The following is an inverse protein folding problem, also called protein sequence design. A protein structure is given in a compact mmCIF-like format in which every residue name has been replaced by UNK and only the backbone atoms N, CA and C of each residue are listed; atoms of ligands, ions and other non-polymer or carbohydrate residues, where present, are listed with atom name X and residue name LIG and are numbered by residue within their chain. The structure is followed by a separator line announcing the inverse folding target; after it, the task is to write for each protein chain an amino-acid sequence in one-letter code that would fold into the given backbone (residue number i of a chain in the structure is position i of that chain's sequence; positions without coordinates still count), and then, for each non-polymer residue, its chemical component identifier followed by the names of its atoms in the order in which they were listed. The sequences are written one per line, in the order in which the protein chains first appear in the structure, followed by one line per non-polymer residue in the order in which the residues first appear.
data_IF_673705710333
#
_entry.id   IF_673705710333
#
_cell.length_a   1.000
_cell.length_b   1.000
_cell.length_c   1.000
_cell.angle_alpha   90.00
_cell.angle_beta   90.00
_cell.angle_gamma   90.00
#
_symmetry.space_group_name_H-M   'P 1'
#
loop_
_entity.id
_entity.type
_entity.pdbx_description
1 polymer ?
#
# COMPACT_ATOMS: atom_id res chain seq x y z
N UNK A 1 31.21 17.71 17.93
CA UNK A 1 30.53 18.14 16.86
C UNK A 1 29.38 17.87 16.63
N UNK A 2 28.59 19.11 16.67
CA UNK A 2 26.77 19.00 17.36
C UNK A 2 25.97 18.16 16.33
N UNK A 3 25.42 16.87 16.38
CA UNK A 3 24.77 16.11 15.43
C UNK A 3 23.53 16.53 14.96
N UNK A 4 23.31 16.53 13.98
CA UNK A 4 22.45 16.95 12.95
C UNK A 4 21.00 16.99 13.61
N UNK A 5 20.75 16.22 14.57
CA UNK A 5 19.18 15.97 15.24
C UNK A 5 19.46 17.24 16.70
N UNK A 6 20.89 17.45 17.09
CA UNK A 6 20.94 19.03 17.93
C UNK A 6 20.37 20.27 17.10
N UNK A 7 20.50 20.42 16.14
CA UNK A 7 20.16 21.41 15.38
C UNK A 7 19.19 21.86 14.88
N UNK A 8 18.42 20.70 14.91
CA UNK A 8 16.77 20.56 14.66
C UNK A 8 16.23 20.62 15.71
N UNK A 9 16.41 20.36 16.68
CA UNK A 9 15.66 20.71 17.47
C UNK A 9 16.03 22.25 18.49
N UNK A 10 17.06 22.51 18.29
CA UNK A 10 17.30 24.15 18.49
C UNK A 10 15.75 24.99 17.92
N UNK A 11 16.18 24.46 16.09
CA UNK A 11 14.94 25.55 15.31
C UNK A 11 13.82 25.51 16.20
N UNK A 12 13.00 24.46 16.36
CA UNK A 12 11.71 24.14 16.94
C UNK A 12 11.11 24.53 18.76
N UNK A 13 12.57 24.63 18.90
CA UNK A 13 12.59 25.51 20.59
C UNK A 13 13.00 26.89 20.54
N UNK A 14 13.69 27.63 19.59
CA UNK A 14 13.37 28.97 19.30
C UNK A 14 12.05 29.44 18.43
N UNK A 15 11.58 28.61 17.95
CA UNK A 15 10.06 28.93 17.33
C UNK A 15 9.00 28.82 18.75
N UNK A 16 9.09 28.07 19.65
CA UNK A 16 7.87 27.43 20.62
C UNK A 16 8.55 28.73 20.95
N UNK A 17 9.68 29.01 21.83
CA UNK A 17 10.09 30.04 22.67
C UNK A 17 9.73 31.86 22.01
N UNK A 18 9.57 31.67 20.81
CA UNK A 18 9.04 33.06 20.50
C UNK A 18 7.58 32.75 20.53
N UNK A 19 7.14 32.03 20.75
CA UNK A 19 5.29 31.89 20.80
C UNK A 19 4.98 32.09 21.81
N UNK A 20 5.89 32.16 22.72
CA UNK A 20 5.46 32.17 24.71
C UNK A 20 5.43 30.38 25.25
N UNK A 21 5.45 29.58 24.27
CA UNK A 21 5.06 27.71 24.76
C UNK A 21 6.22 27.48 26.17
N UNK A 22 5.48 26.56 26.80
CA UNK A 22 6.79 26.13 27.51
C UNK A 22 6.34 24.51 26.75
N UNK A 23 7.73 24.16 26.88
CA UNK A 23 8.14 22.80 26.39
C UNK A 23 8.29 22.08 27.82
N UNK A 24 7.87 20.27 27.35
CA UNK A 24 8.28 19.36 28.69
C UNK A 24 9.62 18.18 28.57
N UNK A 25 10.07 18.87 27.31
CA UNK A 25 11.54 18.25 27.19
C UNK A 25 11.68 17.05 26.10
N UNK A 26 10.32 16.65 25.64
CA UNK A 26 10.13 15.46 24.77
C UNK A 26 9.75 15.98 23.75
N UNK A 27 9.40 17.00 23.13
CA UNK A 27 8.91 17.78 22.02
C UNK A 27 7.47 18.47 22.05
N UNK A 28 6.35 18.27 23.51
CA UNK A 28 5.28 18.32 23.54
C UNK A 28 5.29 20.38 23.96
N UNK A 29 4.95 21.06 23.38
CA UNK A 29 4.92 22.33 23.77
C UNK A 29 3.39 23.03 23.95
N UNK A 30 3.06 24.08 25.23
CA UNK A 30 2.08 23.88 26.52
C UNK A 30 2.11 25.58 26.37
N UNK A 31 0.61 26.31 26.11
CA UNK A 31 0.51 27.60 26.61
C UNK A 31 0.64 27.41 28.30
N UNK A 32 1.75 28.13 28.66
CA UNK A 32 1.70 28.49 30.09
C UNK A 32 0.49 29.42 30.46
N UNK A 33 -0.37 29.92 30.33
CA UNK A 33 -1.83 30.50 30.88
C UNK A 33 -2.91 29.67 30.73
N UNK A 34 -2.76 28.47 29.43
CA UNK A 34 -3.67 27.66 29.81
C UNK A 34 -3.59 25.94 30.29
N UNK A 35 -2.51 25.72 30.19
CA UNK A 35 -2.03 24.32 30.27
C UNK A 35 -2.14 23.67 29.28
N UNK A 36 -2.77 23.88 27.93
CA UNK A 36 -3.18 23.20 27.00
C UNK A 36 -1.81 22.64 26.07
N UNK A 37 -1.43 21.64 25.67
CA UNK A 37 -0.94 21.33 24.46
C UNK A 37 -1.18 21.81 22.91
N UNK A 38 -0.53 22.86 22.73
CA UNK A 38 -0.63 23.83 21.64
C UNK A 38 0.24 23.50 20.06
N UNK A 39 1.57 22.49 20.65
CA UNK A 39 2.12 22.65 19.74
C UNK A 39 2.82 21.19 19.90
N UNK A 40 3.44 20.60 18.64
CA UNK A 40 4.10 19.59 18.75
C UNK A 40 5.48 19.82 17.86
N UNK A 41 6.64 19.25 18.42
CA UNK A 41 8.23 19.01 17.63
C UNK A 41 7.60 17.39 16.66
N UNK A 42 7.85 17.72 14.91
CA UNK A 42 7.80 17.32 14.54
C UNK A 42 8.99 16.90 13.59
N UNK A 43 9.28 16.01 13.26
CA UNK A 43 10.75 15.99 12.43
C UNK A 43 11.31 17.30 12.58
N UNK A 44 11.85 17.99 14.01
CA UNK A 44 12.57 18.86 13.70
C UNK A 44 11.70 20.49 13.36
N UNK A 45 10.53 20.39 13.07
CA UNK A 45 9.92 21.64 13.10
C UNK A 45 8.66 21.66 14.44
N UNK A 46 8.48 23.08 14.57
CA UNK A 46 6.80 22.82 15.66
C UNK A 46 5.94 22.84 14.40
N UNK A 47 4.63 22.09 15.02
CA UNK A 47 3.94 21.73 14.24
C UNK A 47 2.50 22.48 15.49
N UNK A 48 2.14 23.31 14.98
CA UNK A 48 0.74 24.27 16.61
C UNK A 48 -0.48 23.36 15.91
N UNK A 49 -1.54 23.30 16.83
CA UNK A 49 -2.70 22.66 16.56
C UNK A 49 -2.99 23.93 16.81
N UNK A 50 -4.21 24.11 15.16
CA UNK A 50 -5.22 24.85 15.20
C UNK A 50 -6.68 24.53 16.20
N UNK A 51 -6.74 24.98 17.72
CA UNK A 51 -8.08 25.24 18.03
C UNK A 51 -8.74 23.71 18.39
N UNK A 52 -8.70 23.43 19.25
CA UNK A 52 -9.78 22.93 20.51
C UNK A 52 -9.09 22.64 21.98
N UNK A 53 -9.16 23.09 22.74
CA UNK A 53 -9.01 22.96 24.65
C UNK A 53 -9.58 22.38 25.01
N UNK A 54 -8.63 20.83 25.32
CA UNK A 54 -8.99 20.22 26.18
C UNK A 54 -7.88 20.36 27.54
N UNK A 55 -8.36 20.47 28.71
CA UNK A 55 -7.91 20.38 29.78
C UNK A 55 -7.42 18.95 30.27
N UNK A 56 -6.09 18.69 30.28
CA UNK A 56 -5.37 17.55 30.61
C UNK A 56 -5.67 17.46 32.00
N UNK A 57 -6.20 16.57 32.41
CA UNK A 57 -5.55 15.86 34.06
C UNK A 57 -4.33 14.68 33.65
N UNK A 58 -3.32 15.09 35.11
CA UNK A 58 -2.31 14.27 34.89
C UNK A 58 -2.51 12.83 35.75
N UNK A 59 -1.77 11.48 35.00
CA UNK A 59 -1.83 10.49 35.54
C UNK A 59 -1.12 9.49 35.18
N UNK A 60 -0.21 8.99 35.86
CA UNK A 60 0.83 7.54 36.05
C UNK A 60 0.99 6.74 34.74
N UNK A 61 2.50 6.93 34.30
CA UNK A 61 2.95 5.55 34.26
C UNK A 61 2.53 4.21 33.18
N UNK A 62 2.55 4.11 32.49
CA UNK A 62 2.47 2.61 31.42
C UNK A 62 2.71 2.90 30.23
N UNK A 63 3.86 2.46 29.77
CA UNK A 63 4.18 2.36 28.28
C UNK A 63 2.62 1.54 27.31
N UNK A 64 2.37 1.89 26.58
CA UNK A 64 1.90 1.53 25.78
C UNK A 64 1.82 1.30 23.78
N UNK A 65 2.05 -0.06 23.99
CA UNK A 65 2.49 -0.06 22.42
C UNK A 65 2.00 1.20 21.40
N UNK A 66 2.74 1.27 19.87
CA UNK A 66 1.94 2.34 19.12
C UNK A 66 0.33 1.58 18.33
N UNK A 67 -0.43 2.45 19.53
CA UNK A 67 -1.72 2.67 18.91
C UNK A 67 -1.86 3.29 17.30
N UNK A 68 -2.02 2.90 16.03
CA UNK A 68 -1.96 3.44 14.75
C UNK A 68 -3.73 3.96 15.17
N UNK A 69 -3.46 5.32 14.93
CA UNK A 69 -4.67 6.05 14.63
C UNK A 69 -5.65 5.35 14.07
N UNK A 70 -6.94 5.76 13.10
CA UNK A 70 -7.28 4.98 11.78
C UNK A 70 -7.37 6.50 11.19
N UNK A 71 -7.01 6.82 9.49
CA UNK A 71 -6.81 7.86 9.18
C UNK A 71 -8.29 8.23 9.18
N UNK A 72 -7.64 9.80 9.43
CA UNK A 72 -8.93 11.22 9.20
C UNK A 72 -10.08 10.17 9.11
N UNK A 73 -11.31 10.32 10.12
CA UNK A 73 -12.75 10.75 9.75
C UNK A 73 -12.97 11.99 10.01
N UNK A 74 -13.07 13.01 8.32
CA UNK A 74 -13.39 13.78 7.82
C UNK A 74 -15.09 13.80 8.10
N UNK A 75 -15.31 15.07 8.91
CA UNK A 75 -16.85 15.54 8.76
C UNK A 75 -17.99 14.86 7.62
N UNK A 76 -18.84 14.13 8.13
CA UNK A 76 -19.74 13.47 7.37
C UNK A 76 -20.74 15.17 7.00
N UNK A 77 -21.21 14.53 5.66
CA UNK A 77 -21.88 15.90 5.21
C UNK A 77 -23.69 16.06 6.09
N UNK A 78 -23.94 16.85 6.33
CA UNK A 78 -25.02 16.93 7.36
C UNK A 78 -26.64 17.17 5.94
N UNK A 79 -26.93 15.78 6.00
CA UNK A 79 -28.38 15.42 4.99
C UNK A 79 -28.66 14.31 4.97
N UNK A 80 -29.19 13.20 5.94
CA UNK A 80 -30.55 12.46 5.85
C UNK A 80 -30.37 11.48 6.89
N UNK A 81 -31.35 11.72 7.94
CA UNK A 81 -31.48 11.09 8.74
C UNK A 81 -31.69 9.62 8.38
N UNK A 82 -31.11 8.87 9.42
CA UNK A 82 -30.88 7.03 9.26
C UNK A 82 -32.53 6.55 9.15
N UNK A 83 -32.57 5.82 7.88
CA UNK A 83 -33.65 5.09 8.36
C UNK A 83 -33.82 3.56 8.96
N UNK A 84 -35.32 3.38 9.38
CA UNK A 84 -35.12 2.39 10.05
C UNK A 84 -35.30 1.03 8.85
N UNK A 85 -34.40 0.14 8.82
CA UNK A 85 -34.83 -1.08 8.22
C UNK A 85 -36.09 -1.86 7.80
N UNK A 86 -36.60 -1.80 6.97
CA UNK A 86 -37.87 -2.66 7.24
C UNK A 86 -38.01 -4.92 7.66
N UNK A 87 -36.75 -4.75 8.37
CA UNK A 87 -36.88 -5.80 9.41
C UNK A 87 -36.30 -7.28 8.89
N UNK A 88 -36.01 -7.08 7.29
CA UNK A 88 -36.42 -8.69 6.79
C UNK A 88 -34.70 -9.50 6.16
N UNK A 89 -33.64 -8.49 6.07
CA UNK A 89 -32.54 -8.86 5.40
C UNK A 89 -31.22 -8.29 6.47
N UNK A 90 -30.50 -9.20 6.58
CA UNK A 90 -29.22 -9.21 6.79
C UNK A 90 -27.71 -9.17 5.84
N UNK A 91 -26.88 -8.08 6.32
CA UNK A 91 -25.76 -8.45 5.17
C UNK A 91 -24.92 -8.54 5.93
N UNK A 92 -23.93 -9.68 5.28
CA UNK A 92 -22.15 -9.97 5.78
C UNK A 92 -21.74 -8.93 5.58
N UNK A 93 -20.65 -8.21 6.27
CA UNK A 93 -19.77 -7.30 5.48
C UNK A 93 -18.74 -7.81 5.82
N UNK A 94 -17.38 -7.94 4.87
CA UNK A 94 -15.53 -7.75 5.30
C UNK A 94 -15.10 -6.20 4.96
N UNK A 95 -14.43 -5.49 5.35
CA UNK A 95 -13.47 -4.52 5.37
C UNK A 95 -12.10 -4.88 5.48
N UNK A 96 -11.33 -4.57 4.43
CA UNK A 96 -10.02 -4.74 4.67
C UNK A 96 -8.81 -4.24 3.81
N UNK A 97 -7.63 -4.00 4.79
CA UNK A 97 -6.76 -3.08 3.35
C UNK A 97 -6.04 -4.31 2.17
N UNK A 98 -6.21 -5.29 2.13
CA UNK A 98 -5.66 -6.35 1.11
C UNK A 98 -4.79 -5.89 0.16
N UNK A 99 -3.26 -5.58 0.45
CA UNK A 99 -2.81 -4.81 0.00
C UNK A 99 -1.07 -5.44 0.20
N UNK A 100 -0.46 -6.38 -0.16
CA UNK A 100 -1.57 -7.30 -1.33
C UNK A 100 -2.52 -8.52 -0.54
N UNK A 101 -3.51 -8.72 -1.34
CA UNK A 101 -4.38 -9.50 -1.21
C UNK A 101 -3.20 -11.39 -0.80
N UNK A 102 -3.72 -12.15 0.19
CA UNK A 102 -2.93 -13.23 0.55
C UNK A 102 -3.81 -14.78 0.37
N UNK A 103 -3.02 -15.35 0.43
CA UNK A 103 -3.69 -16.96 1.27
C UNK A 103 -4.65 -16.85 2.34
N UNK A 104 -3.60 -15.96 3.27
CA UNK A 104 -4.24 -16.06 4.66
C UNK A 104 -5.29 -15.12 4.72
N UNK A 105 -5.78 -14.26 3.53
CA UNK A 105 -7.36 -13.78 3.25
C UNK A 105 -8.16 -14.60 3.29
N UNK A 106 -8.29 -15.85 2.58
CA UNK A 106 -9.43 -16.39 1.97
C UNK A 106 -9.83 -17.40 3.24
N UNK A 107 -9.34 -17.62 4.63
CA UNK A 107 -9.89 -17.43 5.79
C UNK A 107 -11.02 -16.54 6.12
N UNK A 108 -10.69 -15.48 5.56
CA UNK A 108 -11.61 -13.92 5.62
C UNK A 108 -12.67 -14.45 5.25
N UNK A 109 -12.81 -14.52 3.82
CA UNK A 109 -13.35 -14.57 2.80
C UNK A 109 -14.37 -16.01 3.31
N UNK A 110 -13.67 -16.75 3.69
CA UNK A 110 -14.56 -17.74 3.75
C UNK A 110 -15.99 -17.76 4.88
N UNK A 111 -14.81 -17.13 6.19
CA UNK A 111 -15.68 -16.82 7.33
C UNK A 111 -16.43 -15.85 7.15
N UNK A 112 -16.77 -14.94 6.23
CA UNK A 112 -17.51 -14.17 5.81
C UNK A 112 -18.92 -14.67 5.06
N UNK A 113 -18.78 -15.71 4.32
CA UNK A 113 -19.36 -16.41 3.44
C UNK A 113 -19.84 -17.44 4.23
N UNK A 114 -19.80 -18.07 4.75
CA UNK A 114 -20.10 -18.93 6.43
C UNK A 114 -21.34 -18.19 6.62
N UNK A 115 -20.22 -16.80 7.68
CA UNK A 115 -21.44 -15.88 8.72
C UNK A 115 -22.47 -15.17 7.88
N UNK A 116 -23.01 -15.37 6.72
CA UNK A 116 -23.72 -15.05 5.40
C UNK A 116 -25.35 -16.32 6.01
N UNK A 117 -24.84 -17.07 6.20
CA UNK A 117 -25.72 -18.60 5.99
C UNK A 117 -26.23 -18.45 5.02
N UNK A 118 -25.82 -18.30 3.46
CA UNK A 118 -26.53 -18.50 2.43
C UNK A 118 -27.18 -16.89 1.93
N UNK A 119 -26.91 -15.96 2.88
CA UNK A 119 -27.51 -14.88 2.91
C UNK A 119 -26.76 -13.65 1.92
N UNK A 120 -26.94 -12.61 1.77
CA UNK A 120 -26.35 -11.56 1.47
C UNK A 120 -24.69 -11.17 1.60
N UNK A 121 -23.64 -11.11 1.24
CA UNK A 121 -22.83 -10.92 1.99
C UNK A 121 -21.69 -10.27 0.55
N UNK A 122 -20.83 -9.04 1.00
CA UNK A 122 -19.83 -8.24 0.31
C UNK A 122 -18.63 -7.64 1.60
N UNK A 123 -17.41 -7.80 0.50
CA UNK A 123 -16.29 -7.74 0.42
C UNK A 123 -15.49 -6.70 -0.22
N UNK A 124 -15.36 -5.45 0.65
CA UNK A 124 -14.43 -4.20 0.33
C UNK A 124 -13.54 -3.57 0.75
N UNK A 125 -12.44 -3.73 -0.26
CA UNK A 125 -11.42 -3.24 -0.06
C UNK A 125 -11.12 -2.02 -0.06
N UNK A 126 -10.53 -1.77 1.10
CA UNK A 126 -10.17 -0.20 1.29
C UNK A 126 -9.49 0.54 0.40
N UNK A 127 -9.68 1.82 0.28
CA UNK A 127 -9.00 2.70 -0.93
C UNK A 127 -7.50 3.15 -0.35
N UNK A 128 -7.47 3.15 0.93
CA UNK A 128 -6.01 3.56 1.29
C UNK A 128 -4.53 3.02 0.33
N UNK A 129 -4.02 3.87 -0.32
CA UNK A 129 -2.94 3.91 -0.97
C UNK A 129 -1.28 4.55 -0.20
N UNK A 130 -0.87 3.78 -0.40
CA UNK A 130 0.56 4.74 -0.13
C UNK A 130 1.77 3.44 -0.54
N UNK A 131 2.71 4.38 -0.85
CA UNK A 131 4.41 3.55 -0.92
C UNK A 131 4.58 2.35 0.32
N UNK A 132 4.34 2.23 0.99
CA UNK A 132 4.82 1.36 2.25
C UNK A 132 4.46 0.37 2.54
N UNK A 133 2.68 0.69 2.95
CA UNK A 133 2.09 0.07 3.55
C UNK A 133 0.84 -0.75 2.73
N UNK A 134 0.51 -0.02 1.64
CA UNK A 134 -1.27 -0.07 0.74
C UNK A 134 -0.01 0.30 -0.61
N UNK A 135 0.36 -0.29 -1.49
CA UNK A 135 0.74 -0.11 -2.84
C UNK A 135 0.26 -0.26 -4.06
N UNK A 136 -0.77 -0.97 -3.65
CA UNK A 136 -1.77 -1.39 -4.65
C UNK A 136 -3.13 -0.20 -4.77
N UNK A 137 -3.55 0.25 -5.68
CA UNK A 137 -4.91 1.18 -5.83
C UNK A 137 -5.54 0.10 -5.90
N UNK A 138 -7.34 0.82 -5.11
CA UNK A 138 -8.46 0.25 -5.37
C UNK A 138 -8.43 -0.66 -6.68
N UNK A 139 -8.54 -0.39 -7.70
CA UNK A 139 -9.15 -0.74 -8.85
C UNK A 139 -8.28 -2.29 -9.03
N UNK A 140 -6.77 -2.15 -9.06
CA UNK A 140 -5.86 -3.01 -8.87
C UNK A 140 -5.76 -3.89 -7.90
N UNK A 141 -6.17 -3.88 -7.01
CA UNK A 141 -6.20 -4.72 -5.99
C UNK A 141 -7.93 -5.57 -6.20
N UNK A 142 -8.57 -4.74 -6.51
CA UNK A 142 -10.02 -5.68 -6.79
C UNK A 142 -10.12 -6.95 -8.06
N UNK A 143 -9.27 -5.82 -8.99
CA UNK A 143 -9.04 -6.82 -10.20
C UNK A 143 -7.86 -8.59 -9.96
N UNK A 144 -6.67 -8.32 -8.65
CA UNK A 144 -6.19 -9.06 -8.46
C UNK A 144 -6.90 -10.14 -7.37
N UNK A 145 -7.82 -9.46 -6.51
CA UNK A 145 -8.79 -10.29 -5.18
C UNK A 145 -9.90 -11.41 -6.19
N UNK A 146 -10.30 -10.72 -7.22
CA UNK A 146 -11.36 -11.35 -7.68
C UNK A 146 -10.91 -12.75 -9.01
N UNK A 147 -9.87 -12.34 -9.18
CA UNK A 147 -8.90 -13.35 -10.02
C UNK A 147 -8.31 -14.07 -9.03
N UNK A 148 -7.52 -13.82 -7.81
CA UNK A 148 -7.37 -14.88 -6.25
C UNK A 148 -8.27 -15.72 -5.75
N UNK A 149 -9.81 -15.19 -5.45
CA UNK A 149 -10.34 -15.74 -4.86
C UNK A 149 -11.95 -15.80 -5.68
N UNK A 150 -12.15 -16.71 -6.67
CA UNK A 150 -12.96 -17.00 -8.21
C UNK A 150 -14.31 -16.96 -7.35
N UNK A 151 -14.85 -17.63 -6.25
CA UNK A 151 -15.55 -18.70 -5.38
C UNK A 151 -16.52 -17.37 -4.90
N UNK A 152 -16.10 -16.30 -4.73
CA UNK A 152 -16.15 -14.92 -3.65
C UNK A 152 -15.58 -13.47 -4.93
N UNK A 153 -15.44 -13.54 -6.33
CA UNK A 153 -15.26 -12.72 -7.18
C UNK A 153 -16.40 -11.80 -7.40
N UNK A 154 -17.91 -12.08 -7.38
CA UNK A 154 -19.00 -11.35 -7.20
C UNK A 154 -19.76 -10.24 -6.34
N UNK A 155 -18.66 -11.26 -5.64
CA UNK A 155 -19.27 -10.19 -3.77
C UNK A 155 -17.81 -9.34 -3.57
N UNK A 156 -16.80 -9.52 -4.14
CA UNK A 156 -15.68 -8.52 -4.02
C UNK A 156 -16.52 -7.01 -4.79
N UNK A 157 -16.79 -5.81 -3.91
CA UNK A 157 -17.14 -4.76 -4.52
C UNK A 157 -15.77 -4.03 -4.48
N UNK A 158 -16.12 -3.31 -5.78
CA UNK A 158 -15.42 -2.02 -6.42
C UNK A 158 -16.31 -0.59 -6.56
N UNK A 159 -16.40 0.37 -5.29
CA UNK A 159 -17.38 0.99 -5.17
C UNK A 159 -16.56 2.36 -4.68
N UNK A 160 -16.30 3.59 -5.32
CA UNK A 160 -15.39 4.86 -5.21
C UNK A 160 -15.92 5.39 -4.07
N UNK A 161 -16.98 5.31 -3.83
CA UNK A 161 -17.99 5.95 -2.59
C UNK A 161 -17.87 5.14 -1.31
N UNK A 162 -17.46 3.47 -1.62
CA UNK A 162 -17.27 3.07 -0.21
C UNK A 162 -15.89 3.34 0.35
N UNK A 163 -15.23 4.13 0.53
CA UNK A 163 -14.16 4.65 1.04
C UNK A 163 -13.93 4.06 2.66
N UNK A 164 -14.59 4.10 3.90
CA UNK A 164 -14.93 3.77 5.26
C UNK A 164 -15.74 2.83 5.24
N UNK A 165 -15.90 2.29 6.47
CA UNK A 165 -16.59 1.21 6.81
C UNK A 165 -18.20 1.89 7.26
N UNK A 166 -17.94 3.15 7.38
CA UNK A 166 -19.30 3.85 8.23
C UNK A 166 -20.02 4.45 6.63
N UNK A 167 -19.21 4.17 5.23
CA UNK A 167 -19.67 4.80 3.94
C UNK A 167 -20.45 3.17 3.70
N UNK A 168 -19.87 2.18 3.55
CA UNK A 168 -20.20 0.87 3.67
C UNK A 168 -21.61 0.68 4.52
N UNK A 169 -21.83 0.74 5.67
CA UNK A 169 -22.82 0.92 6.65
C UNK A 169 -23.98 1.71 6.21
N UNK A 170 -24.24 3.37 5.66
CA UNK A 170 -24.79 3.98 5.77
C UNK A 170 -25.50 3.27 4.22
N UNK A 171 -24.69 2.94 3.30
CA UNK A 171 -25.05 2.73 1.89
C UNK A 171 -25.58 0.93 2.24
N UNK A 172 -25.46 0.18 2.98
CA UNK A 172 -26.23 -1.05 3.37
C UNK A 172 -27.69 -0.84 4.05
N UNK A 173 -27.29 0.10 5.30
CA UNK A 173 -28.86 1.11 5.76
C UNK A 173 -29.93 1.63 4.57
N UNK A 174 -28.80 2.22 3.96
CA UNK A 174 -30.02 3.21 2.52
C UNK A 174 -30.66 1.56 1.57
N UNK A 175 -29.70 0.88 1.57
CA UNK A 175 -30.63 -0.30 0.82
C UNK A 175 -32.08 -1.29 1.80
N UNK A 176 -31.65 -0.64 2.80
CA UNK A 176 -33.01 -1.18 3.75
C UNK A 176 -32.32 -2.24 4.66
N UNK A 177 -31.38 -2.87 4.53
CA UNK A 177 -30.81 -3.87 5.47
C UNK A 177 -31.00 -3.56 7.02
N UNK A 178 -31.60 -4.57 7.70
CA UNK A 178 -32.07 -4.17 9.04
C UNK A 178 -30.86 -4.62 9.87
N UNK A 179 -30.51 -5.66 9.44
CA UNK A 179 -29.09 -6.46 10.14
C UNK A 179 -27.64 -6.47 9.77
N UNK A 180 -27.12 -6.28 10.33
CA UNK A 180 -25.37 -6.09 9.75
C UNK A 180 -24.64 -7.00 10.21
N UNK A 181 -23.90 -7.93 9.73
CA UNK A 181 -23.17 -8.93 10.27
C UNK A 181 -21.37 -8.26 9.93
N UNK A 182 -20.22 -7.70 11.37
CA UNK A 182 -18.95 -7.23 10.26
C UNK A 182 -18.09 -8.73 10.71
N UNK A 183 -17.49 -8.82 9.26
CA UNK A 183 -16.24 -10.42 9.87
C UNK A 183 -15.03 -9.42 9.52
N UNK A 184 -14.46 -9.52 11.07
CA UNK A 184 -13.11 -9.26 10.68
C UNK A 184 -11.92 -10.35 11.41
N UNK A 185 -10.54 -9.48 11.18
CA UNK A 185 -9.32 -10.61 12.21
C UNK A 185 -9.88 -10.05 13.56
N UNK A 186 -9.58 -11.24 14.38
CA UNK A 186 -9.49 -11.08 16.06
C UNK A 186 -9.13 -10.14 16.61
N UNK A 187 -7.68 -9.61 16.05
CA UNK A 187 -7.26 -8.62 16.65
C UNK A 187 -7.92 -6.82 16.23
N UNK A 188 -8.76 -7.05 15.52
CA UNK A 188 -9.65 -6.29 15.37
C UNK A 188 -11.10 -5.89 15.86
N UNK A 189 -11.62 -7.38 16.50
CA UNK A 189 -12.77 -7.67 17.04
C UNK A 189 -13.13 -6.18 17.72
N UNK A 190 -12.80 -5.63 18.81
CA UNK A 190 -12.87 -4.77 19.96
C UNK A 190 -13.06 -3.06 18.96
N UNK A 191 -12.07 -2.85 18.52
CA UNK A 191 -12.27 -2.23 17.16
C UNK A 191 -13.55 -1.51 16.49
N UNK A 192 -13.73 -2.57 16.15
CA UNK A 192 -15.38 -2.47 15.45
C UNK A 192 -16.71 -2.79 15.85
N UNK A 193 -16.07 -3.49 16.97
CA UNK A 193 -17.23 -2.99 17.98
C UNK A 193 -17.72 -2.23 18.58
N UNK A 194 -16.82 -1.36 19.12
CA UNK A 194 -16.82 -0.14 19.73
C UNK A 194 -17.32 0.82 18.54
N UNK A 195 -16.66 1.06 17.26
CA UNK A 195 -17.22 1.63 16.01
C UNK A 195 -18.65 1.88 15.71
N UNK A 196 -18.83 0.32 15.39
CA UNK A 196 -20.30 0.50 14.68
C UNK A 196 -21.42 0.95 15.59
N UNK A 197 -21.15 0.26 17.00
CA UNK A 197 -22.23 0.22 17.82
C UNK A 197 -22.47 1.98 18.67
N UNK A 198 -21.24 3.15 18.24
CA UNK A 198 -21.20 3.94 18.71
C UNK A 198 -22.11 5.23 17.69
N UNK A 199 -22.06 4.84 16.62
CA UNK A 199 -22.97 5.69 15.40
C UNK A 199 -23.84 4.97 15.06
N UNK A 200 -24.62 4.04 15.33
CA UNK A 200 -25.82 3.69 15.67
C UNK A 200 -26.78 4.35 15.93
N UNK A 201 -28.27 4.47 15.62
CA UNK A 201 -28.91 5.79 15.75
C UNK A 201 -28.36 7.24 15.13
N UNK A 202 -27.03 7.33 14.76
CA UNK A 202 -26.71 8.28 14.48
C UNK A 202 -26.76 8.61 12.94
N UNK A 203 -25.67 8.01 12.41
CA UNK A 203 -25.43 7.81 10.46
C UNK A 203 -25.62 6.61 10.05
N UNK A 204 -26.17 5.47 11.00
CA UNK A 204 -27.16 4.31 9.90
C UNK A 204 -28.08 4.01 11.22
N UNK A 205 -28.79 3.55 10.89
CA UNK A 205 -29.80 2.78 11.94
C UNK A 205 -29.92 0.88 12.44
N UNK A 206 -29.50 0.77 12.36
CA UNK A 206 -29.56 -1.24 12.25
C UNK A 206 -30.04 -1.71 13.39
N UNK A 207 -31.22 -2.84 13.48
CA UNK A 207 -32.13 -3.56 14.47
C UNK A 207 -30.56 -4.01 15.17
N UNK A 208 -29.97 -4.76 14.99
CA UNK A 208 -28.60 -5.57 15.12
C UNK A 208 -27.29 -4.76 14.24
N UNK A 209 -26.21 -5.02 14.85
CA UNK A 209 -24.86 -4.79 14.55
C UNK A 209 -24.18 -5.64 15.40
N UNK A 210 -23.83 -7.20 14.47
CA UNK A 210 -23.05 -7.64 15.00
C UNK A 210 -21.38 -8.12 14.26
N UNK A 211 -20.37 -8.20 15.53
CA UNK A 211 -19.56 -8.14 14.70
C UNK A 211 -18.75 -9.69 15.35
N UNK A 212 -17.98 -10.23 14.16
CA UNK A 212 -17.91 -11.38 14.14
C UNK A 212 -16.32 -11.49 14.09
N UNK A 213 -15.57 -12.65 14.92
CA UNK A 213 -14.37 -12.82 14.76
C UNK A 213 -13.63 -14.10 13.54
N UNK A 214 -13.26 -13.63 12.76
CA UNK A 214 -12.70 -14.61 11.66
C UNK A 214 -11.93 -15.32 12.18
N UNK A 215 -11.44 -15.14 12.64
CA UNK A 215 -10.44 -16.51 14.20
C UNK A 215 -9.08 -15.91 14.01
N UNK A 216 -8.01 -16.16 14.97
CA UNK A 216 -6.67 -15.55 15.05
C UNK A 216 -6.20 -15.89 14.00
N UNK A 217 -4.68 -15.04 13.39
CA UNK A 217 -3.95 -14.87 12.79
C UNK A 217 -2.80 -15.58 13.40
N UNK A 218 -2.63 -16.53 13.28
CA UNK A 218 -1.27 -17.44 13.77
C UNK A 218 0.12 -16.59 12.88
N UNK A 219 0.59 -15.55 13.36
CA UNK A 219 1.77 -14.45 12.77
C UNK A 219 2.55 -15.27 12.83
N UNK A 220 3.23 -16.60 13.88
CA UNK A 220 4.11 -16.82 13.83
C UNK A 220 3.64 -18.65 12.91
N UNK A 221 2.70 -18.69 12.48
CA UNK A 221 3.33 -20.16 11.61
C UNK A 221 4.09 -19.70 10.58
N UNK A 222 4.82 -20.97 10.63
CA UNK A 222 5.72 -21.31 9.62
C UNK A 222 4.74 -21.71 8.39
N UNK A 223 4.95 -21.53 7.03
CA UNK A 223 4.52 -21.69 6.35
C UNK A 223 3.65 -20.86 5.48
N UNK A 224 2.40 -21.46 4.65
CA UNK A 224 1.25 -20.40 3.66
C UNK A 224 0.95 -20.16 4.66
N UNK A 225 0.18 -20.49 5.87
CA UNK A 225 -1.07 -20.34 6.78
C UNK A 225 -0.19 -18.88 7.70
N UNK A 226 1.02 -18.63 7.65
CA UNK A 226 1.84 -17.62 8.28
C UNK A 226 1.99 -16.21 6.86
N UNK A 227 1.73 -16.45 5.93
CA UNK A 227 1.92 -15.49 5.33
C UNK A 227 1.12 -14.10 5.28
N UNK A 228 1.71 -13.41 5.76
CA UNK A 228 0.53 -11.88 5.59
C UNK A 228 1.31 -11.03 4.59
N UNK A 229 -0.01 -9.98 4.42
CA UNK A 229 0.84 -8.61 3.49
C UNK A 229 1.76 -8.18 3.60
N UNK A 230 2.57 -8.32 4.89
CA UNK A 230 3.49 -7.78 5.24
C UNK A 230 5.12 -8.33 5.00
N UNK A 231 4.53 -9.82 5.04
CA UNK A 231 5.79 -10.43 4.55
C UNK A 231 5.97 -10.37 2.95
N UNK A 232 4.64 -10.25 2.21
CA UNK A 232 4.84 -10.45 0.85
C UNK A 232 5.30 -9.17 0.20
N UNK A 233 4.97 -7.86 0.98
CA UNK A 233 5.78 -6.28 0.83
C UNK A 233 7.25 -6.71 0.60
N UNK A 234 7.46 -7.24 2.09
CA UNK A 234 8.69 -7.08 2.65
C UNK A 234 9.70 -8.18 1.23
N UNK A 235 8.90 -9.38 1.04
CA UNK A 235 9.82 -10.13 -0.08
C UNK A 235 9.76 -9.38 -1.47
N UNK A 236 8.65 -8.28 -2.00
CA UNK A 236 8.95 -7.69 -2.77
C UNK A 236 10.45 -6.68 -2.65
N UNK A 237 9.98 -6.09 -1.57
CA UNK A 237 10.92 -4.92 -1.54
C UNK A 237 12.57 -5.86 -1.34
N UNK A 238 12.97 -7.08 -1.17
CA UNK A 238 13.81 -7.86 -1.03
C UNK A 238 14.05 -8.38 -2.67
N UNK A 239 12.96 -8.28 -3.86
CA UNK A 239 13.53 -8.94 -4.97
C UNK A 239 13.44 -10.60 -5.21
N UNK A 240 12.55 -11.22 -3.86
CA UNK A 240 12.75 -12.45 -3.69
C UNK A 240 11.13 -12.91 -3.90
N UNK A 241 10.54 -13.11 -5.35
CA UNK A 241 9.63 -13.69 -5.69
C UNK A 241 9.44 -14.92 -5.48
N UNK A 242 10.54 -16.06 -5.33
CA UNK A 242 9.62 -17.43 -4.50
C UNK A 242 9.17 -17.17 -3.41
N UNK A 243 9.15 -16.32 -2.22
CA UNK A 243 8.66 -16.12 -1.18
C UNK A 243 7.56 -15.38 -1.00
N UNK A 244 7.41 -14.50 -2.10
CA UNK A 244 6.56 -13.72 -2.58
C UNK A 244 5.32 -14.34 -3.10
N UNK A 245 5.61 -15.52 -4.06
CA UNK A 245 4.57 -16.19 -4.57
C UNK A 245 3.97 -17.57 -3.78
N UNK A 246 5.15 -17.75 -3.20
CA UNK A 246 4.18 -18.92 -2.14
C UNK A 246 3.01 -18.11 -1.30
N UNK A 247 3.14 -17.51 -0.85
CA UNK A 247 1.95 -16.32 -0.07
C UNK A 247 0.87 -15.75 -1.46
N UNK A 248 0.88 -15.93 -2.45
CA UNK A 248 -0.12 -15.84 -3.78
C UNK A 248 -1.17 -17.06 -3.76
N UNK A 249 -2.14 -16.67 -3.41
CA UNK A 249 -3.79 -18.39 -4.02
C UNK A 249 -3.01 -18.81 -5.20
N UNK A 250 -3.63 -20.29 -5.19
CA UNK A 250 -3.35 -21.06 -6.35
C UNK A 250 -4.15 -20.60 -7.85
N UNK A 251 -4.97 -20.01 -7.66
CA UNK A 251 -6.10 -19.45 -8.89
C UNK A 251 -5.18 -18.35 -9.97
N UNK A 252 -4.46 -17.58 -8.89
CA UNK A 252 -3.50 -16.67 -9.88
C UNK A 252 -2.23 -17.79 -10.22
N UNK A 253 -2.26 -17.47 -11.64
CA UNK A 253 -1.04 -17.90 -12.34
C UNK A 253 0.26 -17.36 -11.76
N UNK A 254 1.42 -17.94 -12.92
CA UNK A 254 2.70 -17.38 -12.33
C UNK A 254 2.90 -15.97 -13.37
N UNK A 255 1.84 -15.65 -14.00
CA UNK A 255 2.30 -15.18 -15.16
C UNK A 255 1.91 -13.58 -14.60
N UNK A 256 0.63 -13.47 -13.90
CA UNK A 256 -0.12 -12.85 -13.24
C UNK A 256 0.20 -12.65 -11.94
N UNK A 257 1.23 -13.15 -11.20
CA UNK A 257 1.59 -13.11 -9.82
C UNK A 257 3.04 -12.46 -9.85
N UNK A 258 3.84 -12.52 -11.69
CA UNK A 258 4.99 -11.76 -11.49
C UNK A 258 4.73 -10.60 -11.89
N UNK A 259 3.51 -9.92 -12.64
CA UNK A 259 2.84 -8.57 -13.12
C UNK A 259 2.87 -8.11 -11.45
N UNK A 260 1.66 -8.61 -10.66
CA UNK A 260 1.71 -8.70 -8.56
C UNK A 260 2.92 -7.81 -8.48
N UNK A 261 3.50 -8.92 -8.72
CA UNK A 261 5.10 -8.38 -7.98
C UNK A 261 5.96 -7.22 -8.49
N UNK A 262 5.74 -7.12 -9.77
CA UNK A 262 6.63 -6.05 -9.99
C UNK A 262 5.83 -4.61 -10.19
N UNK A 263 4.06 -4.92 -10.18
CA UNK A 263 3.65 -3.77 -9.55
C UNK A 263 3.53 -2.83 -8.68
N UNK A 264 3.75 -3.75 -7.38
CA UNK A 264 4.10 -3.51 -5.95
C UNK A 264 5.10 -2.73 -5.80
N UNK A 265 6.30 -3.78 -6.62
CA UNK A 265 7.99 -3.03 -6.31
C UNK A 265 8.00 -1.49 -6.21
N UNK A 266 7.60 -1.39 -7.84
CA UNK A 266 7.16 -0.07 -8.66
C UNK A 266 6.01 0.72 -7.87
N UNK A 267 5.47 0.40 -7.27
CA UNK A 267 4.36 1.96 -6.38
C UNK A 267 5.29 1.71 -4.66
N UNK A 268 5.71 0.67 -4.77
CA UNK A 268 6.59 1.27 -3.53
C UNK A 268 7.89 1.73 -3.93
N UNK A 269 8.05 2.29 -4.51
CA UNK A 269 9.23 3.64 -4.97
C UNK A 269 10.69 2.65 -5.58
N UNK A 270 10.60 1.13 -5.21
CA UNK A 270 11.62 0.59 -5.50
C UNK A 270 12.06 0.33 -6.76
N UNK A 271 12.92 1.29 -7.60
CA UNK A 271 13.36 1.71 -9.11
C UNK A 271 14.01 0.08 -9.25
N UNK A 272 13.01 -0.63 -9.76
CA UNK A 272 13.67 -1.41 -10.55
C UNK A 272 14.59 -0.37 -11.93
N UNK A 273 16.07 -1.10 -11.85
CA UNK A 273 16.85 -1.07 -12.95
C UNK A 273 15.64 -1.21 -13.91
N UNK A 274 15.15 0.12 -15.15
CA UNK A 274 14.26 0.32 -15.87
C UNK A 274 14.00 -1.13 -16.72
N UNK A 275 14.09 -2.48 -16.32
CA UNK A 275 13.28 -3.46 -16.92
C UNK A 275 12.84 -4.37 -15.82
N UNK A 276 11.63 -4.36 -16.16
CA UNK A 276 10.49 -5.64 -15.47
C UNK A 276 10.72 -6.72 -16.27
N UNK A 277 12.17 -7.56 -16.04
CA UNK A 277 12.57 -8.79 -16.36
C UNK A 277 13.23 -9.40 -15.31
N UNK A 278 12.57 -10.20 -14.80
CA UNK A 278 13.55 -10.77 -14.13
C UNK A 278 14.43 -11.52 -15.09
N UNK A 279 15.36 -12.00 -14.23
CA UNK A 279 16.95 -12.40 -15.05
C UNK A 279 16.79 -13.89 -15.89
N UNK A 280 15.82 -14.57 -15.45
CA UNK A 280 14.53 -16.13 -16.49
C UNK A 280 14.39 -15.30 -17.88
N UNK A 281 13.48 -14.26 -17.98
CA UNK A 281 12.96 -13.69 -19.43
C UNK A 281 14.36 -12.83 -20.30
N UNK A 282 15.36 -12.25 -19.37
CA UNK A 282 16.20 -11.95 -20.33
C UNK A 282 17.03 -12.82 -21.12
N UNK A 283 17.05 -14.40 -20.43
CA UNK A 283 17.61 -15.51 -21.52
C UNK A 283 16.82 -15.70 -22.94
N UNK A 284 14.90 -15.69 -22.47
CA UNK A 284 14.34 -15.79 -23.86
C UNK A 284 14.71 -14.83 -24.38
N UNK A 285 14.99 -13.73 -24.29
CA UNK A 285 14.67 -12.52 -25.48
C UNK A 285 16.28 -12.50 -26.08
N UNK A 286 17.14 -12.63 -25.09
CA UNK A 286 18.45 -13.13 -25.28
C UNK A 286 18.79 -13.65 -26.73
N UNK A 287 19.03 -13.77 -27.78
CA UNK A 287 19.03 -14.48 -29.03
C UNK A 287 20.03 -15.42 -28.69
N UNK A 288 19.41 -16.58 -28.53
CA UNK A 288 20.31 -18.08 -28.69
C UNK A 288 21.33 -18.42 -29.30
N UNK A 289 21.04 -17.10 -30.50
CA UNK A 289 22.28 -17.57 -31.95
C UNK A 289 22.50 -16.30 -32.13
N UNK A 290 23.82 -16.20 -31.64
CA UNK A 290 25.04 -15.07 -32.12
C UNK A 290 25.93 -15.49 -33.04
N UNK A 291 25.49 -15.43 -34.72
CA UNK A 291 25.92 -15.85 -36.17
C UNK A 291 26.84 -15.18 -36.20
N UNK A 292 27.09 -14.05 -35.35
CA UNK A 292 28.42 -12.81 -36.04
C UNK A 292 29.33 -12.79 -35.04
N UNK A 293 29.41 -13.32 -33.72
CA UNK A 293 29.76 -13.45 -32.55
C UNK A 293 30.01 -11.80 -31.81
N UNK A 294 29.17 -10.91 -32.18
CA UNK A 294 28.23 -9.73 -31.55
C UNK A 294 29.03 -9.36 -30.10
N UNK A 295 28.28 -10.47 -29.61
CA UNK A 295 27.99 -10.79 -28.07
C UNK A 295 29.22 -10.65 -27.51
N UNK A 296 30.15 -11.56 -27.70
CA UNK A 296 31.84 -11.64 -28.06
C UNK A 296 32.37 -10.74 -27.64
N UNK A 297 32.17 -10.23 -28.76
CA UNK A 297 33.07 -8.84 -29.24
C UNK A 297 32.68 -7.66 -28.61
N UNK A 298 31.28 -7.40 -27.96
CA UNK A 298 30.92 -6.61 -26.84
C UNK A 298 31.26 -6.77 -25.48
N UNK A 299 31.34 -8.10 -25.03
CA UNK A 299 32.01 -8.56 -23.76
C UNK A 299 33.86 -8.65 -23.68
N UNK A 300 33.89 -8.83 -24.75
CA UNK A 300 35.37 -8.62 -25.08
C UNK A 300 36.15 -6.86 -24.91
N UNK A 301 34.69 -6.29 -25.04
CA UNK A 301 35.66 -4.57 -25.04
C UNK A 301 35.95 -4.46 -26.48
N UNK A 302 35.40 -4.82 -27.47
CA UNK A 302 36.06 -4.97 -28.93
C UNK A 302 35.22 -3.82 -29.69
N UNK A 303 34.11 -4.31 -29.18
CA UNK A 303 32.82 -3.01 -29.69
C UNK A 303 31.60 -2.63 -28.47
N UNK A 304 31.44 -1.11 -28.94
CA UNK A 304 30.23 -0.52 -28.45
C UNK A 304 30.80 -0.13 -26.46
N UNK A 305 32.47 0.60 -26.60
CA UNK A 305 32.45 0.56 -25.62
C UNK A 305 32.16 2.00 -24.99
N UNK A 306 32.13 2.62 -23.85
CA UNK A 306 31.49 4.06 -23.53
C UNK A 306 32.71 5.27 -24.17
N UNK A 307 31.78 6.10 -24.48
CA UNK A 307 32.55 7.29 -25.38
C UNK A 307 32.96 6.68 -26.93
N UNK A 308 32.27 5.47 -27.45
CA UNK A 308 31.85 5.63 -28.72
C UNK A 308 30.68 6.50 -29.43
N UNK A 309 30.53 6.19 -30.54
CA UNK A 309 29.56 6.84 -30.92
C UNK A 309 28.82 6.23 -31.66
N UNK A 310 27.41 6.01 -31.63
CA UNK A 310 26.53 4.68 -32.01
C UNK A 310 25.31 5.42 -33.22
N UNK A 311 24.67 4.79 -33.54
CA UNK A 311 23.78 5.08 -34.48
C UNK A 311 22.62 3.57 -34.21
N UNK A 312 21.41 3.81 -33.91
CA UNK A 312 20.34 2.87 -33.70
C UNK A 312 19.85 2.72 -35.18
N UNK A 313 19.71 1.51 -35.43
CA UNK A 313 19.58 1.02 -36.88
C UNK A 313 17.93 0.87 -37.03
N UNK A 314 16.63 1.33 -35.92
CA UNK A 314 15.30 1.01 -35.86
C UNK A 314 15.00 2.78 -36.15
N UNK A 315 15.92 3.25 -34.93
CA UNK A 315 15.19 4.69 -34.75
C UNK A 315 16.02 5.80 -35.58
N UNK A 316 17.31 5.43 -35.83
CA UNK A 316 18.26 6.65 -36.43
C UNK A 316 18.78 7.67 -35.91
N UNK A 317 18.65 7.02 -34.27
CA UNK A 317 19.28 8.15 -33.10
C UNK A 317 20.57 7.89 -33.47
N UNK A 318 21.17 8.62 -33.23
CA UNK A 318 23.03 8.78 -33.31
C UNK A 318 23.03 9.59 -31.65
N UNK A 319 24.19 8.79 -30.78
CA UNK A 319 24.51 9.36 -29.46
C UNK A 319 25.93 8.41 -29.06
N UNK A 320 26.16 8.90 -28.06
CA UNK A 320 27.63 8.61 -27.81
C UNK A 320 27.62 7.90 -26.32
N UNK A 321 27.80 6.53 -26.46
CA UNK A 321 27.63 5.54 -25.15
C UNK A 321 27.78 6.13 -23.76
N UNK A 322 26.90 6.34 -22.89
CA UNK A 322 27.52 6.75 -21.75
C UNK A 322 27.72 5.76 -20.47
N UNK A 323 27.16 4.53 -20.88
CA UNK A 323 27.13 3.41 -20.04
C UNK A 323 26.64 1.87 -21.12
N UNK A 324 27.61 1.02 -20.44
CA UNK A 324 27.28 -0.27 -21.16
C UNK A 324 26.67 -1.50 -20.10
N UNK A 325 25.48 -2.57 -20.78
CA UNK A 325 24.98 -3.27 -19.73
C UNK A 325 25.16 -4.40 -20.69
N UNK A 326 24.62 -5.63 -20.25
CA UNK A 326 25.22 -7.07 -20.11
C UNK A 326 24.98 -7.32 -22.06
N UNK A 327 23.89 -6.50 -22.50
CA UNK A 327 23.56 -6.74 -24.25
C UNK A 327 22.98 -5.43 -24.49
N UNK A 328 22.84 -4.37 -23.75
CA UNK A 328 22.40 -3.26 -24.40
C UNK A 328 23.79 -1.90 -24.09
N UNK A 329 23.61 -0.91 -24.51
CA UNK A 329 23.74 0.59 -24.13
C UNK A 329 22.91 1.69 -23.71
N UNK A 330 23.45 2.49 -23.09
CA UNK A 330 22.77 3.62 -22.73
C UNK A 330 23.82 5.01 -23.39
N UNK A 331 22.95 5.70 -24.69
CA UNK A 331 23.79 6.45 -25.13
C UNK A 331 22.94 7.98 -25.43
N UNK A 332 24.22 9.09 -25.33
CA UNK A 332 23.38 10.62 -25.18
C UNK A 332 23.50 10.83 -26.54
N UNK A 333 22.65 11.92 -26.65
CA UNK A 333 22.35 12.13 -28.38
C UNK A 333 23.39 13.54 -28.29
N UNK A 334 23.52 14.34 -29.01
CA UNK A 334 23.71 15.72 -28.80
C UNK A 334 23.00 17.06 -28.79
N UNK A 335 21.93 16.55 -28.88
CA UNK A 335 20.86 17.23 -28.26
C UNK A 335 20.67 16.81 -26.84
N UNK A 336 21.18 16.46 -26.07
CA UNK A 336 21.24 16.38 -24.65
C UNK A 336 19.80 14.82 -24.62
N UNK A 337 19.16 14.16 -25.65
CA UNK A 337 18.32 12.87 -25.03
C UNK A 337 18.86 11.59 -24.94
N UNK A 338 18.98 11.12 -23.91
CA UNK A 338 19.20 9.72 -23.95
C UNK A 338 18.32 8.69 -24.54
N UNK A 339 18.94 7.83 -25.07
CA UNK A 339 18.07 6.64 -26.06
C UNK A 339 19.06 5.17 -25.10
N UNK A 340 18.34 4.04 -25.01
CA UNK A 340 18.97 2.93 -24.89
C UNK A 340 18.45 2.06 -25.83
N UNK A 341 19.62 1.23 -26.28
CA UNK A 341 19.23 0.43 -27.17
C UNK A 341 20.09 -1.01 -27.10
N UNK A 342 19.58 -2.21 -27.66
CA UNK A 342 20.02 -3.93 -27.57
C UNK A 342 21.64 -3.58 -28.58
N UNK A 343 22.59 -4.29 -28.68
CA UNK A 343 23.67 -3.78 -29.48
C UNK A 343 23.62 -4.70 -30.54
N UNK A 344 22.37 -5.80 -30.61
CA UNK A 344 22.23 -6.14 -31.97
C UNK A 344 21.64 -5.16 -32.87
N UNK A 345 20.62 -4.16 -32.47
CA UNK A 345 20.30 -2.81 -33.42
C UNK A 345 21.15 -1.27 -33.59
N UNK A 346 22.20 -1.52 -33.34
CA UNK A 346 23.07 -0.93 -33.23
C UNK A 346 24.22 -0.79 -34.21
N UNK A 347 24.67 0.28 -34.83
CA UNK A 347 25.82 0.09 -35.93
C UNK A 347 26.97 1.41 -35.47
N UNK A 348 28.25 1.04 -35.24
CA UNK A 348 29.36 1.83 -34.12
C UNK A 348 30.02 3.17 -35.45
N UNK A 349 29.83 3.93 -34.68
CA UNK A 349 30.69 5.24 -35.52
C UNK A 349 31.59 5.07 -35.80
N UNK A 350 32.96 5.31 -36.80
CA UNK A 350 33.94 5.52 -36.79
C UNK A 350 34.25 7.46 -37.05
N UNK A 351 34.08 8.31 -36.18
CA UNK A 351 34.23 9.69 -35.84
C UNK A 351 36.03 9.61 -35.33
#
# INVERSE_FOLDING_TARGET
MKTLRSFLETVASDQASRMGLQGDGHGDWYDPKTGALVAKTVKGRLKIFQGRTQAAQPDAKGKPAAQQQPADVDQAPAGEQPRKGDGKQSLTIGFGRFNPPTVGHEKLMNSISSTAEGGDYRIYPSHSQDAKRNPLDSATKVEYMQKMFPDHAKNIVHDEKMRTIFDVLKNANSEGYANVNIVVGADRLKEFENLSQKYNGQLYNFDNINVVSAGDRDVDAEGIEGMSASKLRKAASEGDFETFRSGIPKPLDDDASQKLFATIRRQMGIEEDTFGFTGAHLWEIAPKYDPDGLREAYISKQLFNVGHWVENDNTGLIGKIIRSGANYIIALTESGEMFKSWIKDLRQLKR
#
